data_IF_571652095861
#
_entry.id   IF_571652095861
#
_cell.length_a   1.000
_cell.length_b   1.000
_cell.length_c   1.000
_cell.angle_alpha   90.00
_cell.angle_beta   90.00
_cell.angle_gamma   90.00
#
_symmetry.space_group_name_H-M   'P 1'
#
loop_
_entity.id
_entity.type
_entity.pdbx_description
1 polymer ?
#
# COMPACT_ATOMS: atom_id res chain seq x y z
N UNK A 1 9.96 -14.99 -15.17
CA UNK A 1 11.42 -15.62 -13.84
C UNK A 1 10.73 -16.40 -13.29
N UNK A 2 11.49 -18.15 -12.41
CA UNK A 2 11.03 -18.50 -12.05
C UNK A 2 11.20 -18.07 -10.73
N UNK A 3 10.36 -17.90 -9.82
CA UNK A 3 10.54 -17.37 -8.27
C UNK A 3 11.82 -17.72 -7.31
N UNK A 4 11.87 -17.04 -6.56
CA UNK A 4 13.38 -16.92 -5.76
C UNK A 4 13.03 -16.20 -4.43
N UNK A 5 14.23 -16.59 -3.51
CA UNK A 5 14.42 -16.52 -1.95
C UNK A 5 13.37 -15.01 -1.72
N UNK A 6 14.38 -14.09 -2.58
CA UNK A 6 14.09 -12.24 -2.45
C UNK A 6 12.56 -12.20 -2.49
N UNK A 7 11.88 -12.59 -3.56
CA UNK A 7 10.76 -12.27 -4.02
C UNK A 7 9.65 -12.93 -3.03
N UNK A 8 9.55 -13.81 -2.04
CA UNK A 8 8.92 -14.59 -1.45
C UNK A 8 9.10 -13.53 -0.04
N UNK A 9 10.62 -12.98 0.13
CA UNK A 9 10.80 -12.10 1.74
C UNK A 9 10.13 -10.77 0.98
N UNK A 10 10.56 -10.47 -0.42
CA UNK A 10 9.66 -8.92 -0.26
C UNK A 10 8.28 -9.13 -0.41
N UNK A 11 7.84 -10.14 -1.08
CA UNK A 11 6.09 -10.19 -0.91
C UNK A 11 5.54 -10.35 0.46
N UNK A 12 6.51 -11.09 1.21
CA UNK A 12 5.90 -11.77 2.54
C UNK A 12 6.10 -10.74 3.71
N UNK A 13 7.46 -9.79 3.46
CA UNK A 13 7.05 -8.29 4.43
C UNK A 13 6.19 -7.29 3.85
N UNK A 14 5.73 -6.97 2.40
CA UNK A 14 5.34 -6.28 2.36
C UNK A 14 3.79 -6.01 2.57
N UNK A 15 3.20 -7.43 2.37
CA UNK A 15 1.91 -7.97 3.00
C UNK A 15 1.74 -7.79 4.39
N UNK A 16 2.63 -8.27 5.02
CA UNK A 16 2.94 -8.06 6.25
C UNK A 16 2.82 -6.86 7.59
N UNK A 17 3.59 -5.87 6.53
CA UNK A 17 3.97 -4.59 7.02
C UNK A 17 2.73 -3.74 6.31
N UNK A 18 1.62 -3.92 5.53
CA UNK A 18 0.82 -3.52 5.29
C UNK A 18 -0.37 -3.65 6.25
N UNK A 19 -0.69 -4.91 6.43
CA UNK A 19 -1.82 -5.38 7.58
C UNK A 19 -1.28 -5.05 8.92
N UNK A 20 0.18 -5.01 9.03
CA UNK A 20 0.55 -4.36 10.41
C UNK A 20 0.28 -3.17 11.06
N UNK A 21 0.21 -2.32 9.66
CA UNK A 21 -0.13 -0.61 10.76
C UNK A 21 -1.56 -0.79 10.20
N UNK A 22 -2.21 -1.22 9.37
CA UNK A 22 -4.27 -1.44 8.97
C UNK A 22 -4.55 -1.99 10.87
N UNK A 23 -3.93 -2.75 11.00
CA UNK A 23 -4.44 -3.55 11.90
C UNK A 23 -4.11 -3.19 13.82
N UNK A 24 -2.34 -2.79 13.67
CA UNK A 24 -2.32 -2.31 14.72
C UNK A 24 -2.34 -0.76 15.36
N UNK A 25 -1.90 0.05 13.91
CA UNK A 25 -1.85 1.25 14.14
C UNK A 25 -3.45 2.26 13.54
N UNK A 26 -4.49 0.69 12.77
CA UNK A 26 -6.13 1.57 12.54
C UNK A 26 -5.69 2.59 11.77
N UNK A 27 -4.73 2.32 11.09
CA UNK A 27 -4.26 3.56 9.65
C UNK A 27 -5.44 3.58 8.75
N UNK A 28 -6.15 3.70 9.05
CA UNK A 28 -7.41 4.20 7.90
C UNK A 28 -8.82 4.63 8.39
N UNK A 29 -9.05 5.46 7.02
CA UNK A 29 -10.47 6.07 6.92
C UNK A 29 -11.55 5.87 6.54
N UNK A 30 -12.54 4.95 7.09
CA UNK A 30 -14.01 5.11 6.36
C UNK A 30 -14.73 6.34 5.24
N UNK A 31 -14.44 6.00 3.63
CA UNK A 31 -15.04 7.40 3.32
C UNK A 31 -16.62 6.81 2.65
N UNK A 32 -17.11 7.75 1.65
CA UNK A 32 -18.50 8.03 1.05
C UNK A 32 -17.86 9.19 0.13
N UNK A 33 -18.05 8.52 -1.21
CA UNK A 33 -17.40 9.73 -1.94
C UNK A 33 -18.08 9.43 -3.45
N UNK A 34 -17.53 10.35 -4.52
CA UNK A 34 -18.19 10.52 -5.46
C UNK A 34 -16.72 10.41 -5.87
N UNK A 35 -17.03 9.63 -7.55
CA UNK A 35 -15.68 9.49 -8.27
C UNK A 35 -16.04 10.15 -9.64
N UNK A 36 -14.61 10.41 -10.20
CA UNK A 36 -14.29 11.42 -11.25
C UNK A 36 -14.25 10.95 -12.33
N UNK A 37 -14.70 10.89 -13.37
CA UNK A 37 -14.39 10.71 -14.74
C UNK A 37 -12.77 11.23 -15.97
N UNK A 38 -12.17 10.22 -15.83
CA UNK A 38 -10.89 10.75 -16.87
C UNK A 38 -10.57 9.78 -17.99
N UNK A 39 -10.05 10.39 -18.92
CA UNK A 39 -9.43 9.37 -19.83
C UNK A 39 -7.89 8.50 -19.89
N UNK A 40 -7.91 7.32 -19.51
CA UNK A 40 -6.80 6.81 -19.41
C UNK A 40 -6.54 5.78 -20.72
N UNK A 41 -5.08 6.43 -21.54
CA UNK A 41 -4.99 5.80 -22.67
C UNK A 41 -4.70 3.91 -22.12
N UNK A 42 -4.09 3.65 -21.12
CA UNK A 42 -3.69 2.27 -20.62
C UNK A 42 -4.82 1.49 -20.48
N UNK A 43 -5.93 2.06 -20.04
CA UNK A 43 -7.28 1.22 -20.06
C UNK A 43 -7.66 0.91 -21.40
N UNK A 44 -8.70 0.01 -21.54
CA UNK A 44 -9.29 -0.77 -22.94
C UNK A 44 -10.29 0.09 -22.66
N UNK A 45 -10.96 0.73 -24.17
CA UNK A 45 -11.59 0.92 -24.52
C UNK A 45 -13.07 0.92 -24.18
N UNK A 46 -13.15 -0.19 -24.45
CA UNK A 46 -14.45 -0.54 -23.70
C UNK A 46 -14.68 -0.72 -22.02
N UNK A 47 -13.86 0.20 -21.49
CA UNK A 47 -13.89 0.58 -19.80
C UNK A 47 -13.80 1.83 -20.01
N UNK A 48 -14.89 3.13 -18.97
CA UNK A 48 -14.94 3.86 -18.85
C UNK A 48 -13.89 4.21 -17.52
N UNK A 49 -13.20 4.84 -16.79
CA UNK A 49 -12.17 5.20 -15.96
C UNK A 49 -12.75 6.38 -14.92
N UNK A 50 -12.92 5.94 -13.61
CA UNK A 50 -13.72 6.52 -12.71
C UNK A 50 -12.88 6.97 -11.48
N UNK A 51 -11.66 7.45 -11.05
CA UNK A 51 -10.86 7.83 -10.16
C UNK A 51 -11.46 8.89 -8.80
N UNK A 52 -11.08 8.21 -7.59
CA UNK A 52 -11.51 8.70 -6.63
C UNK A 52 -10.43 9.79 -6.12
N UNK A 53 -10.40 10.49 -5.57
CA UNK A 53 -9.37 11.34 -4.82
C UNK A 53 -8.75 11.08 -4.24
N UNK A 54 -8.37 9.78 -3.53
CA UNK A 54 -7.69 8.59 -2.94
C UNK A 54 -6.99 7.83 -4.00
N UNK A 55 -5.53 7.43 -3.21
CA UNK A 55 -5.02 6.69 -3.91
C UNK A 55 -5.28 5.06 -3.48
N UNK A 56 -5.17 4.29 -2.22
CA UNK A 56 -4.57 3.33 -1.72
C UNK A 56 -5.94 3.51 -1.07
N UNK A 57 -6.99 2.14 -1.41
CA UNK A 57 -7.56 1.74 -0.86
C UNK A 57 -7.84 0.42 0.16
N UNK A 58 -8.33 0.31 1.14
CA UNK A 58 -7.72 -0.71 2.39
C UNK A 58 -8.29 -2.34 1.19
N UNK A 59 -7.89 -3.48 1.35
CA UNK A 59 -7.84 -4.60 0.38
C UNK A 59 -8.06 -6.03 1.26
N UNK A 60 -7.70 -5.45 2.53
CA UNK A 60 -7.67 -6.54 3.31
C UNK A 60 -8.77 -7.02 4.37
N UNK A 61 -9.69 -7.84 4.17
CA UNK A 61 -10.94 -8.27 4.87
C UNK A 61 -10.69 -8.23 6.50
N UNK A 62 -9.56 -8.87 6.93
CA UNK A 62 -9.07 -8.86 8.25
C UNK A 62 -9.49 -7.85 9.23
N UNK A 63 -8.81 -6.57 8.86
CA UNK A 63 -9.11 -5.55 9.47
C UNK A 63 -10.37 -5.20 9.97
N UNK A 64 -10.34 -4.90 10.65
CA UNK A 64 -12.22 -4.49 11.42
C UNK A 64 -12.53 -3.87 11.80
N UNK A 65 -13.47 -3.14 11.34
CA UNK A 65 -14.52 -2.11 10.92
C UNK A 65 -13.88 -1.50 9.65
N UNK A 66 -13.32 -2.05 8.55
CA UNK A 66 -13.06 -1.25 7.06
C UNK A 66 -13.73 -1.84 6.67
N UNK A 67 -13.95 -0.59 5.30
CA UNK A 67 -15.05 -1.12 4.70
C UNK A 67 -14.30 -1.26 3.20
N UNK A 68 -14.48 -2.53 2.53
CA UNK A 68 -13.90 -2.89 1.57
C UNK A 68 -15.13 -3.09 0.35
N UNK A 69 -14.50 -1.81 -0.53
CA UNK A 69 -15.64 -1.64 -1.82
C UNK A 69 -15.68 -3.39 -2.62
N UNK A 70 -17.42 -3.00 -2.82
CA UNK A 70 -17.28 -4.54 -3.19
C UNK A 70 -17.77 -4.30 -4.66
N UNK A 71 -18.12 -2.91 -5.17
CA UNK A 71 -19.07 -2.11 -6.57
C UNK A 71 -19.36 -0.96 -6.28
N UNK A 72 -19.69 -0.26 -7.07
CA UNK A 72 -19.44 1.49 -6.98
C UNK A 72 -21.66 1.53 -7.35
N UNK A 73 -21.64 2.85 -6.73
CA UNK A 73 -23.27 3.17 -7.19
C UNK A 73 -23.61 4.06 -8.48
N UNK A 74 -24.20 3.83 -9.75
CA UNK A 74 -23.85 4.37 -10.98
C UNK A 74 -25.61 5.18 -10.99
N UNK A 75 -25.68 6.40 -11.27
CA UNK A 75 -26.89 6.97 -10.96
C UNK A 75 -27.51 6.70 -9.51
N UNK A 76 -27.34 6.05 -8.18
CA UNK A 76 -28.04 5.69 -7.59
C UNK A 76 -28.41 4.03 -7.17
N UNK A 77 -27.84 2.96 -8.03
CA UNK A 77 -28.23 2.04 -8.34
C UNK A 77 -27.02 1.33 -7.92
N UNK A 78 -26.90 0.28 -7.60
CA UNK A 78 -25.28 -0.60 -7.16
C UNK A 78 -24.64 -1.42 -7.67
N UNK A 79 -23.85 -1.56 -8.74
CA UNK A 79 -23.46 -1.87 -9.67
C UNK A 79 -22.15 -2.75 -8.96
N UNK A 80 -21.78 -4.43 -9.02
CA UNK A 80 -20.40 -4.94 -9.03
C UNK A 80 -19.79 -5.46 -9.61
N UNK A 81 -18.67 -6.42 -9.69
CA UNK A 81 -18.45 -6.89 -10.73
C UNK A 81 -18.89 -7.89 -11.79
N UNK A 82 -20.01 -8.38 -11.32
CA UNK A 82 -20.84 -9.31 -12.18
C UNK A 82 -21.28 -8.60 -13.38
N UNK A 83 -21.63 -7.17 -12.62
CA UNK A 83 -22.39 -5.99 -13.36
C UNK A 83 -21.39 -5.55 -14.50
N UNK A 84 -20.23 -5.72 -14.57
CA UNK A 84 -18.48 -5.73 -15.17
C UNK A 84 -17.92 -4.32 -14.89
N UNK A 85 -17.82 -3.92 -13.03
CA UNK A 85 -16.77 -3.56 -12.61
C UNK A 85 -15.45 -3.84 -12.33
N UNK A 86 -14.74 -3.45 -12.63
CA UNK A 86 -13.53 -3.40 -11.94
C UNK A 86 -12.93 -2.77 -11.14
N UNK A 87 -12.72 -2.59 -9.85
CA UNK A 87 -11.84 -1.92 -9.13
C UNK A 87 -10.61 -2.34 -8.33
N UNK A 88 -10.07 -0.95 -9.19
CA UNK A 88 -8.82 -0.30 -9.15
C UNK A 88 -8.14 -0.30 -7.19
N UNK A 89 -8.17 -1.01 -6.70
CA UNK A 89 -7.74 -0.53 -5.01
C UNK A 89 -6.19 0.08 -4.90
N UNK A 90 -5.54 -0.18 -6.02
CA UNK A 90 -3.81 0.39 -5.71
C UNK A 90 -4.09 1.93 -6.11
N UNK A 91 -5.20 1.84 -7.15
CA UNK A 91 -5.31 3.11 -7.97
C UNK A 91 -6.47 3.95 -7.42
N UNK A 92 -7.08 3.52 -6.47
CA UNK A 92 -8.21 4.21 -6.11
C UNK A 92 -9.27 4.80 -7.14
N UNK A 93 -9.67 3.49 -7.85
CA UNK A 93 -10.12 3.80 -9.28
C UNK A 93 -11.54 3.01 -9.38
N UNK A 94 -12.65 3.14 -9.86
CA UNK A 94 -13.43 1.96 -10.65
C UNK A 94 -13.47 1.97 -12.33
N UNK A 95 -12.97 1.22 -12.96
CA UNK A 95 -13.43 0.59 -14.17
C UNK A 95 -15.09 0.35 -14.47
N UNK A 96 -15.66 0.77 -15.06
CA UNK A 96 -16.87 0.56 -15.45
C UNK A 96 -17.15 0.22 -16.68
N UNK A 97 -17.57 -0.78 -17.44
CA UNK A 97 -17.90 -1.33 -18.71
C UNK A 97 -19.06 -0.56 -19.08
N UNK A 98 -19.63 -0.25 -20.76
CA UNK A 98 -20.25 0.00 -21.25
C UNK A 98 -20.41 1.58 -21.50
N UNK A 99 -21.67 1.70 -21.54
CA UNK A 99 -21.83 3.47 -22.11
C UNK A 99 -22.93 4.52 -20.94
N UNK A 100 -22.28 4.23 -19.38
CA UNK A 100 -22.63 4.78 -18.40
C UNK A 100 -21.79 6.37 -18.07
N UNK A 101 -21.76 7.25 -19.31
CA UNK A 101 -20.85 8.56 -19.37
C UNK A 101 -22.01 9.65 -18.84
N UNK A 102 -21.55 10.21 -18.15
CA UNK A 102 -22.75 11.05 -17.66
C UNK A 102 -23.00 10.84 -16.39
N UNK A 103 -23.53 9.60 -16.08
CA UNK A 103 -23.91 9.77 -14.63
C UNK A 103 -23.18 9.48 -13.39
N UNK A 104 -23.70 10.06 -12.46
CA UNK A 104 -22.82 9.87 -10.64
C UNK A 104 -22.39 8.81 -10.48
N UNK A 105 -21.10 8.79 -10.59
CA UNK A 105 -20.50 7.25 -9.64
C UNK A 105 -19.80 7.84 -8.08
N UNK A 106 -20.69 7.18 -7.48
CA UNK A 106 -20.20 7.02 -5.86
C UNK A 106 -20.37 5.99 -5.81
N UNK A 107 -18.86 5.75 -4.31
CA UNK A 107 -18.85 4.71 -3.60
C UNK A 107 -18.82 4.24 -2.04
N UNK A 108 -18.48 3.37 -1.50
CA UNK A 108 -18.45 3.65 0.13
C UNK A 108 -17.12 2.58 -0.07
N UNK A 109 -15.90 2.90 0.77
CA UNK A 109 -14.66 2.48 0.47
C UNK A 109 -13.82 2.97 1.97
N UNK A 110 -12.92 2.03 2.55
CA UNK A 110 -11.69 2.36 3.57
C UNK A 110 -10.19 2.92 2.45
N UNK A 111 -10.09 4.48 3.01
CA UNK A 111 -8.79 5.13 2.51
C UNK A 111 -7.64 4.84 3.81
N UNK A 112 -7.00 4.16 3.14
CA UNK A 112 -5.53 3.97 3.89
C UNK A 112 -4.74 5.61 4.52
N UNK A 113 -4.10 5.55 5.39
CA UNK A 113 -3.78 6.97 6.30
C UNK A 113 -2.44 7.44 5.59
N UNK A 114 -1.71 5.94 5.20
CA UNK A 114 -0.41 5.86 4.69
C UNK A 114 -0.97 5.15 3.25
N UNK A 115 -0.33 5.49 2.40
CA UNK A 115 -0.17 4.89 1.01
C UNK A 115 1.35 4.10 1.29
N UNK A 116 1.44 2.63 0.83
CA UNK A 116 2.54 1.91 0.73
C UNK A 116 3.09 1.34 -0.18
N UNK A 117 4.04 2.13 -0.53
CA UNK A 117 4.71 1.79 -1.88
C UNK A 117 6.29 0.60 -1.54
N UNK A 118 6.30 -0.40 -2.63
CA UNK A 118 7.97 -1.01 -3.28
C UNK A 118 8.44 0.37 -3.69
N UNK A 119 9.49 0.13 -3.77
CA UNK A 119 10.65 1.50 -4.12
C UNK A 119 11.99 1.00 -4.66
N UNK A 120 12.77 1.27 -5.61
CA UNK A 120 14.00 1.46 -5.81
C UNK A 120 14.63 2.38 -5.76
N UNK A 121 14.20 3.51 -5.67
CA UNK A 121 14.33 4.57 -4.97
C UNK A 121 15.00 4.49 -3.88
N UNK A 122 16.59 5.75 -4.10
CA UNK A 122 16.82 6.05 -2.59
C UNK A 122 16.65 6.72 -1.43
N UNK A 123 17.11 6.78 -0.58
CA UNK A 123 16.61 8.19 0.49
C UNK A 123 16.76 9.45 -0.26
N UNK A 124 17.66 9.55 -0.82
CA UNK A 124 18.20 11.01 -1.41
C UNK A 124 16.95 11.23 -2.69
N UNK A 125 16.71 10.15 -2.97
CA UNK A 125 15.72 10.61 -4.32
C UNK A 125 14.09 10.88 -3.40
N UNK A 126 13.90 10.10 -2.41
CA UNK A 126 12.99 10.51 -2.18
C UNK A 126 13.12 12.06 -1.25
N UNK A 127 13.92 11.98 -0.52
CA UNK A 127 13.80 13.44 0.57
C UNK A 127 14.36 14.50 -0.50
N UNK A 128 15.28 14.83 -1.30
CA UNK A 128 16.15 15.49 -2.06
C UNK A 128 15.55 16.16 -3.17
N UNK A 129 14.96 14.62 -3.79
CA UNK A 129 14.76 15.35 -5.37
C UNK A 129 13.18 15.46 -5.14
N UNK A 130 12.27 15.06 -4.05
CA UNK A 130 11.15 15.05 -4.00
C UNK A 130 10.20 14.32 -5.03
N UNK A 131 10.64 12.60 -5.39
CA UNK A 131 10.09 11.92 -5.99
C UNK A 131 8.76 11.54 -6.20
N UNK A 132 7.81 12.57 -5.70
CA UNK A 132 6.23 11.84 -5.09
C UNK A 132 5.21 13.22 -5.26
N UNK A 133 4.09 12.82 -5.06
CA UNK A 133 2.90 13.82 -5.38
C UNK A 133 2.76 14.04 -4.23
N UNK A 134 2.42 15.54 -3.58
CA UNK A 134 1.28 15.61 -2.35
C UNK A 134 -0.01 15.87 -3.00
N UNK A 135 -0.78 14.97 -1.94
CA UNK A 135 -2.23 15.12 -2.18
C UNK A 135 -3.24 16.20 -1.32
N UNK A 136 -2.85 17.02 -1.82
CA UNK A 136 -4.15 18.05 -1.00
C UNK A 136 -5.30 16.91 -0.59
N UNK A 137 -5.80 16.65 0.45
CA UNK A 137 -7.20 16.03 1.34
C UNK A 137 -7.72 16.89 1.83
N UNK A 138 -7.38 18.29 1.57
CA UNK A 138 -8.19 19.26 1.93
C UNK A 138 -9.59 19.44 1.33
N UNK A 139 -10.92 19.55 1.37
CA UNK A 139 -11.88 19.68 0.58
C UNK A 139 -12.23 21.11 0.27
N UNK A 140 -11.44 21.66 -0.30
CA UNK A 140 -11.38 22.99 -1.44
C UNK A 140 -11.05 22.97 -2.71
N UNK A 141 -12.20 22.68 -3.33
CA UNK A 141 -12.01 22.85 -4.66
C UNK A 141 -12.94 21.88 -5.40
N UNK A 142 -13.11 21.28 -6.70
CA UNK A 142 -13.19 20.50 -7.45
C UNK A 142 -12.45 19.14 -7.41
N UNK A 143 -12.96 18.60 -6.12
CA UNK A 143 -12.18 17.45 -5.99
C UNK A 143 -11.55 16.58 -7.38
N UNK A 144 -10.46 16.42 -8.07
CA UNK A 144 -9.96 16.01 -8.86
C UNK A 144 -9.21 14.43 -8.31
N UNK A 145 -9.42 13.56 -9.54
CA UNK A 145 -9.01 11.87 -9.29
C UNK A 145 -7.17 12.56 -8.96
N UNK A 146 -6.77 11.29 -8.32
CA UNK A 146 -4.80 11.13 -8.41
C UNK A 146 -4.95 10.23 -9.59
N UNK A 147 -3.65 11.06 -10.37
CA UNK A 147 -3.24 10.76 -11.80
C UNK A 147 -2.83 8.89 -11.21
N UNK A 148 -2.87 7.75 -12.03
CA UNK A 148 -2.74 6.34 -11.38
C UNK A 148 -1.42 6.11 -11.37
N UNK A 149 -0.33 6.53 -11.86
CA UNK A 149 0.95 6.46 -11.90
C UNK A 149 1.83 7.42 -10.81
N UNK A 150 1.10 8.20 -9.91
CA UNK A 150 1.69 8.95 -8.75
C UNK A 150 1.82 8.50 -7.71
N UNK A 151 3.01 8.35 -6.98
CA UNK A 151 3.05 8.25 -5.98
C UNK A 151 2.64 8.86 -4.73
N UNK A 152 1.30 9.10 -4.35
CA UNK A 152 1.07 10.40 -3.56
C UNK A 152 1.34 10.15 -2.03
N UNK A 153 1.84 10.61 -1.47
CA UNK A 153 1.60 11.38 0.14
C UNK A 153 0.60 11.81 0.94
N UNK A 154 0.67 11.94 1.99
CA UNK A 154 1.31 10.58 3.15
C UNK A 154 1.61 9.17 2.47
N UNK A 155 2.73 8.47 2.57
CA UNK A 155 2.98 7.26 1.97
C UNK A 155 4.56 6.45 3.05
N UNK A 156 4.59 5.82 2.65
CA UNK A 156 5.20 4.49 3.23
C UNK A 156 6.04 3.97 1.98
N UNK A 157 7.61 4.61 1.99
CA UNK A 157 8.21 3.84 0.50
C UNK A 157 9.17 2.29 1.17
N UNK A 158 9.16 1.15 0.97
CA UNK A 158 9.58 0.35 1.32
C UNK A 158 10.49 -0.01 0.66
N UNK A 159 12.02 -0.48 0.49
CA UNK A 159 12.68 -0.77 0.00
C UNK A 159 13.83 -2.01 0.37
N UNK A 160 14.60 -2.97 -0.55
CA UNK A 160 15.08 -3.61 0.20
C UNK A 160 16.77 -3.39 -0.24
N UNK A 161 17.40 -3.36 0.85
CA UNK A 161 19.07 -3.16 0.54
C UNK A 161 20.00 -4.23 -0.01
N UNK A 162 20.64 -4.54 1.40
CA UNK A 162 21.45 -5.74 1.56
C UNK A 162 20.95 -7.15 1.98
N UNK A 163 21.68 -8.26 1.08
CA UNK A 163 21.52 -9.65 1.40
C UNK A 163 22.69 -10.21 1.81
N UNK A 164 22.87 -11.08 3.13
CA UNK A 164 24.21 -11.84 3.56
C UNK A 164 23.56 -12.99 3.78
N UNK A 165 24.46 -14.01 3.52
CA UNK A 165 24.11 -15.57 3.53
C UNK A 165 24.73 -15.20 4.75
N UNK A 166 24.88 -15.76 5.71
CA UNK A 166 26.51 -16.01 6.95
C UNK A 166 25.78 -17.44 7.07
N UNK A 167 27.25 -18.69 7.28
CA UNK A 167 27.41 -20.07 7.18
C UNK A 167 27.21 -20.00 9.33
N UNK A 168 25.92 -20.78 9.15
CA UNK A 168 25.02 -20.43 10.50
C UNK A 168 25.80 -22.36 11.22
N UNK A 169 26.19 -23.56 10.46
CA UNK A 169 26.67 -24.51 11.03
C UNK A 169 27.76 -25.54 9.93
N UNK A 170 28.77 -26.18 10.68
CA UNK A 170 29.51 -27.03 9.69
C UNK A 170 28.73 -28.15 9.07
N UNK A 171 28.32 -27.93 7.73
CA UNK A 171 27.42 -28.67 7.16
C UNK A 171 26.65 -27.94 5.60
N UNK A 172 26.38 -26.58 5.50
CA UNK A 172 26.04 -26.01 4.91
C UNK A 172 24.58 -25.33 4.92
N UNK A 173 24.39 -25.28 6.31
CA UNK A 173 23.04 -24.46 6.97
C UNK A 173 23.62 -22.82 6.57
N UNK A 174 22.57 -22.08 6.02
CA UNK A 174 22.83 -20.87 6.59
C UNK A 174 21.73 -19.95 6.66
N UNK A 175 22.39 -19.06 7.51
CA UNK A 175 21.30 -17.96 7.58
C UNK A 175 21.39 -16.53 6.54
N UNK A 176 20.44 -16.21 6.62
CA UNK A 176 19.88 -15.57 5.36
C UNK A 176 19.48 -14.04 5.83
N UNK A 177 20.47 -13.17 5.78
CA UNK A 177 19.99 -11.87 6.89
C UNK A 177 19.64 -10.93 5.67
N UNK A 178 18.06 -10.26 5.72
CA UNK A 178 18.63 -9.18 4.62
C UNK A 178 17.98 -7.75 5.27
N UNK A 179 18.67 -6.61 4.90
CA UNK A 179 18.22 -5.22 5.50
C UNK A 179 16.91 -4.91 4.71
N UNK A 180 15.78 -4.73 5.54
CA UNK A 180 14.42 -3.80 4.84
C UNK A 180 14.89 -1.75 5.26
N UNK A 181 14.47 -1.44 4.37
CA UNK A 181 14.32 -0.25 4.95
C UNK A 181 12.78 0.54 4.14
N UNK A 182 12.65 1.77 5.34
CA UNK A 182 11.14 2.69 4.98
C UNK A 182 11.39 3.84 5.08
N UNK A 183 10.98 4.82 4.14
CA UNK A 183 10.89 6.04 4.50
C UNK A 183 9.49 6.18 4.63
N UNK A 184 9.64 7.10 5.51
CA UNK A 184 7.55 7.19 5.94
C UNK A 184 7.62 8.90 5.71
N UNK A 185 7.05 9.70 5.02
CA UNK A 185 6.64 10.53 4.57
C UNK A 185 4.92 11.14 5.46
N UNK A 186 5.21 11.52 6.49
CA UNK A 186 3.75 11.92 7.17
C UNK A 186 3.27 13.32 7.16
N UNK A 187 2.08 13.65 7.08
CA UNK A 187 1.32 15.01 7.14
C UNK A 187 1.48 16.14 8.71
N UNK A 188 2.09 15.14 9.46
CA UNK A 188 1.84 15.94 10.91
C UNK A 188 2.81 14.94 11.89
N UNK A 189 3.67 14.93 13.00
CA UNK A 189 4.18 14.77 13.74
C UNK A 189 3.69 13.09 14.36
N UNK A 190 2.08 13.42 14.69
CA UNK A 190 1.36 12.57 15.63
C UNK A 190 1.23 11.84 14.99
N UNK A 191 1.06 11.44 13.60
CA UNK A 191 1.17 10.43 12.67
C UNK A 191 2.22 9.32 12.16
N UNK A 192 3.67 10.36 11.90
CA UNK A 192 5.22 9.87 12.24
C UNK A 192 5.37 8.78 13.60
N UNK A 193 5.37 9.67 14.86
CA UNK A 193 5.52 9.14 16.25
C UNK A 193 4.52 7.50 16.27
N UNK A 194 3.47 7.48 15.69
CA UNK A 194 2.62 6.91 15.59
C UNK A 194 3.17 5.27 14.97
N UNK A 195 3.08 5.73 13.47
CA UNK A 195 3.98 3.99 12.63
C UNK A 195 5.42 4.00 13.41
N UNK A 196 5.98 5.28 13.78
CA UNK A 196 7.43 4.69 14.05
C UNK A 196 7.52 3.53 15.32
N UNK A 197 6.42 4.08 16.56
CA UNK A 197 6.34 3.68 18.05
C UNK A 197 5.53 1.65 17.36
N UNK A 198 4.51 1.83 16.64
CA UNK A 198 4.05 0.49 15.78
C UNK A 198 5.46 -0.05 15.45
N UNK A 199 6.52 0.11 14.89
CA UNK A 199 6.97 -0.69 14.16
C UNK A 199 8.61 -1.21 15.41
N UNK A 200 8.61 -0.23 16.18
CA UNK A 200 9.52 -0.58 16.89
C UNK A 200 9.17 -1.65 17.96
N UNK A 201 7.86 -1.92 18.51
CA UNK A 201 6.94 -3.10 19.04
C UNK A 201 7.04 -4.37 18.15
N UNK A 202 7.33 -4.02 16.69
CA UNK A 202 7.56 -5.03 16.05
C UNK A 202 8.82 -5.91 15.78
N UNK A 203 9.73 -6.25 16.76
CA UNK A 203 10.74 -7.14 16.72
C UNK A 203 10.34 -8.59 17.26
N UNK A 204 11.22 -9.33 16.86
CA UNK A 204 10.72 -10.59 17.29
C UNK A 204 9.30 -11.24 16.42
N UNK A 205 8.55 -10.52 15.53
CA UNK A 205 7.42 -10.84 14.49
C UNK A 205 8.08 -12.18 13.45
N UNK A 206 7.05 -12.74 13.34
CA UNK A 206 7.64 -14.05 12.44
C UNK A 206 6.23 -13.54 11.35
N UNK A 207 7.02 -13.89 10.39
CA UNK A 207 6.41 -13.96 8.71
C UNK A 207 6.01 -15.14 8.21
N UNK A 208 5.36 -15.82 7.54
CA UNK A 208 5.06 -16.79 6.60
C UNK A 208 5.89 -16.43 5.28
N UNK A 209 6.53 -17.64 4.68
CA UNK A 209 6.62 -17.01 3.53
C UNK A 209 5.68 -17.35 2.02
N UNK A 210 5.36 -16.06 2.26
CA UNK A 210 4.17 -15.95 0.90
C UNK A 210 4.38 -16.22 -0.63
N UNK A 211 4.46 -16.58 -1.53
CA UNK A 211 4.44 -16.41 -2.80
C UNK A 211 4.40 -15.58 -3.67
N UNK A 212 5.03 -14.63 -4.73
CA UNK A 212 4.45 -13.72 -5.42
C UNK A 212 2.75 -13.86 -5.89
N UNK A 213 2.81 -15.45 -6.30
CA UNK A 213 1.18 -16.01 -6.44
C UNK A 213 0.20 -15.33 -5.39
N UNK A 214 0.52 -15.42 -4.38
CA UNK A 214 0.03 -15.01 -2.89
C UNK A 214 -0.26 -13.34 -2.91
N UNK A 215 0.65 -12.36 -3.65
CA UNK A 215 -0.05 -11.46 -3.84
C UNK A 215 -1.74 -11.32 -3.89
N UNK A 216 -2.03 -10.39 -3.47
CA UNK A 216 -3.84 -10.27 -3.46
C UNK A 216 -4.32 -10.04 -4.91
N UNK A 217 -3.19 -8.60 -5.77
CA UNK A 217 -4.06 -7.75 -7.19
C UNK A 217 -3.57 -8.39 -8.07
N UNK A 218 -4.32 -8.24 -9.42
CA UNK A 218 -4.28 -8.37 -10.38
C UNK A 218 -3.03 -7.35 -10.67
N UNK A 219 -2.63 -6.94 -12.17
CA UNK A 219 -1.94 -5.96 -12.85
C UNK A 219 -2.57 -4.58 -13.04
N UNK A 220 -3.89 -5.03 -12.87
CA UNK A 220 -5.14 -3.67 -12.73
C UNK A 220 -5.16 -3.41 -11.40
N UNK A 221 -4.47 -3.79 -10.31
CA UNK A 221 -5.21 -3.41 -8.83
C UNK A 221 -6.20 -3.94 -8.49
N UNK A 222 -6.96 -4.76 -9.18
CA UNK A 222 -8.17 -5.64 -8.63
C UNK A 222 -8.02 -6.89 -7.74
N UNK A 223 -8.34 -7.34 -7.25
CA UNK A 223 -8.32 -8.67 -6.35
C UNK A 223 -8.42 -9.55 -6.89
N UNK A 224 -7.93 -10.68 -6.87
CA UNK A 224 -8.07 -11.83 -7.74
C UNK A 224 -8.58 -12.59 -7.78
N UNK A 225 -9.46 -12.51 -6.50
CA UNK A 225 -10.49 -13.67 -6.22
C UNK A 225 -11.57 -13.07 -5.40
N UNK A 226 -11.75 -11.49 -5.76
CA UNK A 226 -12.56 -10.48 -5.51
C UNK A 226 -12.89 -10.07 -3.94
N UNK A 227 -11.72 -11.36 -3.36
CA UNK A 227 -11.56 -11.03 -1.27
C UNK A 227 -10.27 -11.05 -0.99
N UNK A 228 -9.64 -10.43 -0.14
CA UNK A 228 -8.07 -10.67 0.62
C UNK A 228 -8.40 -10.43 1.77
N UNK A 229 -7.77 -11.68 2.51
CA UNK A 229 -7.91 -11.85 4.06
C UNK A 229 -6.42 -12.19 4.09
N UNK A 230 -5.71 -11.01 4.60
CA UNK A 230 -4.48 -11.76 5.05
C UNK A 230 -4.25 -12.88 6.35
N UNK A 231 -4.82 -13.12 7.09
CA UNK A 231 -4.77 -14.20 7.91
C UNK A 231 -4.77 -15.01 7.49
N UNK A 232 -6.12 -15.65 6.69
CA UNK A 232 -6.18 -16.74 5.57
C UNK A 232 -5.10 -17.15 4.74
N UNK A 233 -4.70 -15.97 4.23
CA UNK A 233 -3.27 -16.13 3.34
C UNK A 233 -2.03 -16.79 3.96
N UNK A 234 -1.78 -15.51 5.37
CA UNK A 234 -0.79 -16.30 5.98
C UNK A 234 -0.89 -17.64 6.39
N UNK A 235 -1.89 -18.11 7.01
CA UNK A 235 -1.67 -19.27 7.28
C UNK A 235 -2.20 -20.66 6.34
N UNK A 236 -2.51 -20.16 5.40
CA UNK A 236 -2.35 -21.23 4.10
C UNK A 236 -0.85 -21.06 3.53
N UNK A 237 -0.10 -20.64 3.88
CA UNK A 237 1.46 -20.53 4.04
C UNK A 237 2.67 -21.13 5.28
N UNK A 238 1.75 -21.18 6.55
CA UNK A 238 2.08 -22.01 7.03
C UNK A 238 3.26 -23.36 7.34
N UNK A 239 4.73 -22.96 6.85
CA UNK A 239 5.41 -24.15 6.44
C UNK A 239 6.59 -24.05 7.98
N UNK A 240 7.79 -24.90 7.39
CA UNK A 240 8.67 -24.58 8.28
C UNK A 240 9.66 -23.66 8.52
N UNK A 241 9.18 -23.21 7.15
CA UNK A 241 10.44 -21.69 7.11
C UNK A 241 9.97 -20.43 7.33
N UNK A 242 10.36 -19.97 8.80
CA UNK A 242 9.94 -18.53 8.54
C UNK A 242 10.67 -17.28 8.14
N UNK A 243 9.99 -15.93 8.40
CA UNK A 243 10.84 -14.71 8.04
C UNK A 243 10.89 -14.46 9.89
N UNK A 244 12.11 -13.74 10.21
CA UNK A 244 11.68 -13.30 12.11
C UNK A 244 12.50 -12.09 11.46
N UNK A 245 12.36 -10.98 12.04
CA UNK A 245 12.60 -9.29 12.39
C UNK A 245 13.46 -9.51 13.51
N UNK A 246 15.02 -9.48 13.23
CA UNK A 246 15.80 -9.83 14.36
C UNK A 246 16.18 -8.24 15.06
N UNK A 247 15.80 -6.96 14.30
CA UNK A 247 16.38 -6.01 15.31
C UNK A 247 15.19 -4.81 14.32
N UNK A 248 14.69 -3.57 14.48
CA UNK A 248 14.33 -2.48 14.10
C UNK A 248 14.88 -1.31 14.60
N UNK A 249 15.52 -0.27 13.97
CA UNK A 249 16.16 1.41 14.27
C UNK A 249 15.12 1.61 13.32
N UNK A 250 14.81 2.77 14.07
CA UNK A 250 13.56 4.29 13.92
C UNK A 250 14.87 5.78 13.94
N UNK A 251 14.43 6.51 13.08
CA UNK A 251 14.75 7.73 13.53
C UNK A 251 13.98 8.84 12.70
N UNK A 252 14.63 10.05 12.90
CA UNK A 252 13.62 11.32 12.39
C UNK A 252 14.39 12.40 11.71
N UNK A 253 14.16 12.57 10.74
CA UNK A 253 14.61 13.88 9.83
C UNK A 253 14.28 15.08 11.16
N UNK A 254 15.44 15.99 11.31
CA UNK A 254 15.55 17.27 12.56
C UNK A 254 14.53 18.00 11.44
N UNK A 255 13.72 19.07 12.86
CA UNK A 255 12.90 20.32 11.98
C UNK A 255 13.45 20.75 11.33
N UNK A 256 15.19 21.34 11.17
CA UNK A 256 16.04 21.70 10.43
C UNK A 256 16.37 21.47 9.14
N UNK A 257 16.17 20.03 9.08
CA UNK A 257 16.77 19.46 7.86
C UNK A 257 15.70 19.44 7.48
N UNK A 258 14.49 19.48 7.88
CA UNK A 258 13.18 18.86 7.13
C UNK A 258 12.95 20.23 6.32
N UNK A 259 12.59 21.33 6.90
CA UNK A 259 12.48 22.67 6.02
C UNK A 259 13.76 22.92 5.01
N UNK A 260 14.68 22.35 4.70
CA UNK A 260 15.53 22.66 3.77
C UNK A 260 15.25 21.60 2.45
N UNK A 261 14.88 20.35 3.22
CA UNK A 261 14.97 19.55 2.26
C UNK A 261 13.36 18.92 1.44
N UNK A 262 12.67 18.77 2.60
CA UNK A 262 11.25 18.21 2.45
C UNK A 262 10.26 19.21 2.93
N UNK A 263 9.84 19.94 1.87
CA UNK A 263 8.30 20.67 1.67
C UNK A 263 7.20 20.11 3.19
N UNK A 264 7.13 20.63 3.96
CA UNK A 264 6.12 20.68 5.18
C UNK A 264 5.72 19.27 5.64
N UNK A 265 6.37 18.17 4.96
CA UNK A 265 6.30 16.90 5.38
C UNK A 265 7.35 16.67 6.17
N UNK A 266 6.61 15.78 7.19
CA UNK A 266 7.59 14.64 8.56
C UNK A 266 8.21 13.52 7.60
N UNK A 267 9.30 13.51 8.20
CA UNK A 267 10.47 12.54 7.64
C UNK A 267 11.20 11.26 8.68
N UNK A 268 10.49 10.02 8.78
CA UNK A 268 11.17 8.90 9.45
C UNK A 268 11.48 8.15 8.88
N UNK A 269 12.32 7.11 9.42
CA UNK A 269 13.28 5.87 8.97
C UNK A 269 12.89 5.04 9.80
N UNK A 270 12.54 3.77 9.37
CA UNK A 270 12.90 2.16 9.51
C UNK A 270 13.98 1.62 8.97
N UNK A 271 14.52 1.19 9.60
CA UNK A 271 16.22 0.25 9.17
C UNK A 271 16.09 -1.36 9.78
#
# INVERSE_FOLDING_TARGET
>A
MKEQFQHKLTTSFFLWFDNFLLNKGEAYSNKTGEFFYYSDPRVDSAYKVYGSPFKQWVTDSSITGATMPTGVYIGGSFSGRDDGVVLDFENGRALVSGSNTGLSLTGQFSVKDFNVYMTNDTEEDLVVENKYTVNSRLPSGPYTYIAPYDDVVPAIFISSSDAQNKPFALGGMQDTVVAMKAVILADDTYQLDGVLSIFMDSVDECLNPIPMTGYPTTELGDLKDGSYNYTTVKDGYSGDMKFYINDVKTSKLTDRDRKSLVHDMYVGFID
#
